data_IF_775447770947
#
_entry.id   IF_775447770947
#
_cell.length_a   1.000
_cell.length_b   1.000
_cell.length_c   1.000
_cell.angle_alpha   90.00
_cell.angle_beta   90.00
_cell.angle_gamma   90.00
#
_symmetry.space_group_name_H-M   'P 1'
#
loop_
_entity.id
_entity.type
_entity.pdbx_description
1 polymer ?
#
# COMPACT_ATOMS: atom_id res chain seq x y z
N UNK A 1 -15.64 -3.14 1.05
CA UNK A 1 -14.43 -4.65 0.98
C UNK A 1 -15.16 -5.89 0.01
N UNK A 2 -14.45 -6.10 -0.83
CA UNK A 2 -15.32 -7.47 -1.45
C UNK A 2 -14.10 -8.20 -1.48
N UNK A 3 -12.78 -8.33 -0.89
CA UNK A 3 -11.78 -9.42 -0.87
C UNK A 3 -10.86 -8.82 0.11
N UNK A 4 -10.41 -9.99 0.64
CA UNK A 4 -8.84 -9.64 1.40
C UNK A 4 -8.33 -10.53 0.96
N UNK A 5 -6.69 -10.41 0.59
CA UNK A 5 -5.88 -11.51 0.32
C UNK A 5 -4.84 -11.22 1.17
N UNK A 6 -3.85 -12.07 1.17
CA UNK A 6 -2.80 -12.59 2.17
C UNK A 6 -1.45 -13.46 1.42
N UNK A 7 -0.46 -13.25 1.23
CA UNK A 7 0.76 -14.17 0.95
C UNK A 7 0.76 -15.04 1.72
N UNK A 8 0.77 -15.29 3.23
CA UNK A 8 0.35 -16.04 4.14
C UNK A 8 -1.21 -16.12 5.37
N UNK A 9 -0.89 -17.09 6.09
CA UNK A 9 -1.89 -17.67 7.07
C UNK A 9 -2.04 -16.33 7.94
N UNK A 10 -3.03 -15.62 8.16
CA UNK A 10 -3.25 -14.90 9.33
C UNK A 10 -4.96 -15.13 10.04
N UNK A 11 -4.56 -16.16 11.52
CA UNK A 11 -5.82 -16.04 12.02
C UNK A 11 -6.46 -14.82 12.29
N UNK A 12 -5.98 -13.85 12.99
CA UNK A 12 -6.03 -12.88 13.43
C UNK A 12 -7.26 -11.78 11.94
N UNK A 13 -6.42 -12.17 11.22
CA UNK A 13 -7.25 -11.51 9.78
C UNK A 13 -8.36 -12.42 9.24
N UNK A 14 -8.31 -13.37 8.99
CA UNK A 14 -9.07 -14.43 9.10
C UNK A 14 -10.46 -14.36 10.15
N UNK A 15 -10.40 -14.30 11.34
CA UNK A 15 -11.53 -13.89 12.42
C UNK A 15 -12.36 -12.92 11.83
N UNK A 16 -11.27 -11.58 11.78
CA UNK A 16 -12.00 -10.61 11.27
C UNK A 16 -12.82 -10.66 10.01
N UNK A 17 -12.37 -11.09 8.95
CA UNK A 17 -12.84 -11.26 7.96
C UNK A 17 -14.04 -12.17 8.08
N UNK A 18 -14.19 -12.81 8.44
CA UNK A 18 -15.72 -13.78 9.07
C UNK A 18 -16.88 -13.26 9.37
N UNK A 19 -16.23 -12.02 11.30
CA UNK A 19 -16.87 -11.20 11.80
C UNK A 19 -17.57 -9.99 10.85
N UNK A 20 -17.02 -9.96 9.60
CA UNK A 20 -17.21 -8.79 8.69
C UNK A 20 -18.16 -9.52 7.54
N UNK A 21 -17.85 -10.41 7.59
CA UNK A 21 -18.64 -11.53 6.09
C UNK A 21 -17.89 -11.07 5.26
N UNK A 22 -16.44 -10.81 4.85
CA UNK A 22 -15.73 -10.31 4.31
C UNK A 22 -14.71 -11.64 3.06
N UNK A 23 -14.58 -12.23 2.01
CA UNK A 23 -14.01 -13.50 1.55
C UNK A 23 -13.01 -13.20 2.11
N UNK A 24 -11.75 -14.18 2.77
CA UNK A 24 -10.70 -13.84 3.00
C UNK A 24 -9.97 -15.44 2.20
N UNK A 25 -8.76 -14.81 1.48
CA UNK A 25 -8.15 -16.06 0.74
C UNK A 25 -6.39 -15.83 0.57
N UNK A 26 -5.82 -17.01 0.65
CA UNK A 26 -4.31 -17.03 0.94
C UNK A 26 -3.80 -17.46 -0.47
N UNK A 27 -2.72 -16.79 -0.92
CA UNK A 27 -2.46 -17.00 -1.89
C UNK A 27 -0.48 -17.02 -1.46
N UNK A 28 0.33 -18.22 -2.06
CA UNK A 28 0.99 -17.95 -0.70
C UNK A 28 2.27 -17.52 -2.28
N UNK A 29 2.14 -17.65 -3.44
CA UNK A 29 2.96 -17.70 -4.88
C UNK A 29 2.24 -16.56 -5.21
N UNK A 30 3.06 -15.78 -5.92
CA UNK A 30 2.70 -14.45 -6.85
C UNK A 30 2.68 -15.27 -8.63
N UNK A 31 1.95 -16.11 -8.57
CA UNK A 31 1.48 -16.37 -9.98
C UNK A 31 0.25 -15.16 -10.71
N UNK A 32 0.43 -14.73 -11.76
CA UNK A 32 0.19 -13.65 -11.82
C UNK A 32 -1.83 -14.11 -12.21
N UNK A 33 -1.90 -15.33 -12.71
CA UNK A 33 -3.02 -16.22 -13.30
C UNK A 33 -3.66 -16.56 -11.51
N UNK A 34 -3.23 -16.81 -10.81
CA UNK A 34 -3.54 -17.02 -9.35
C UNK A 34 -4.89 -15.67 -8.96
N UNK A 35 -4.13 -14.83 -8.87
CA UNK A 35 -4.42 -13.23 -8.17
C UNK A 35 -5.37 -12.51 -9.50
N UNK A 36 -5.18 -13.13 -10.51
CA UNK A 36 -6.37 -12.24 -11.21
C UNK A 36 -7.84 -13.32 -11.56
N UNK A 37 -7.69 -14.55 -11.29
CA UNK A 37 -8.62 -15.31 -11.04
C UNK A 37 -9.29 -15.47 -10.05
N UNK A 38 -8.70 -15.21 -9.07
CA UNK A 38 -9.31 -14.73 -7.27
C UNK A 38 -10.09 -13.14 -7.59
N UNK A 39 -9.52 -12.12 -8.59
CA UNK A 39 -10.15 -11.38 -8.63
C UNK A 39 -11.09 -11.24 -9.71
N UNK A 40 -11.28 -11.75 -10.21
CA UNK A 40 -12.23 -11.81 -11.31
C UNK A 40 -13.30 -12.29 -10.57
N UNK A 41 -13.76 -13.49 -9.93
CA UNK A 41 -14.02 -14.49 -9.17
C UNK A 41 -15.12 -13.69 -8.13
N UNK A 42 -14.22 -12.57 -7.67
CA UNK A 42 -15.05 -11.88 -6.26
C UNK A 42 -15.27 -10.41 -6.90
N UNK A 43 -15.67 -10.32 -8.53
CA UNK A 43 -15.84 -9.42 -8.93
C UNK A 43 -15.36 -7.96 -8.76
N UNK A 44 -13.51 -7.59 -8.33
CA UNK A 44 -13.11 -6.86 -8.17
C UNK A 44 -12.27 -5.48 -9.09
N UNK A 45 -12.80 -4.78 -8.71
CA UNK A 45 -12.60 -3.66 -9.49
C UNK A 45 -11.34 -2.73 -9.56
N UNK A 46 -11.36 -2.51 -7.86
CA UNK A 46 -9.67 -2.29 -7.59
C UNK A 46 -8.92 -2.97 -6.39
N UNK A 47 -8.13 -2.72 -6.95
CA UNK A 47 -6.38 -3.16 -5.80
C UNK A 47 -5.75 -2.27 -4.54
N UNK A 48 -6.10 -2.47 -3.93
CA UNK A 48 -5.07 -1.60 -2.32
C UNK A 48 -3.95 -2.58 -1.84
N UNK A 49 -3.01 -2.09 -2.19
CA UNK A 49 -1.50 -2.92 -1.55
C UNK A 49 -1.15 -2.54 -0.22
N UNK A 50 -1.56 -2.69 1.14
CA UNK A 50 -1.34 -2.62 2.31
C UNK A 50 -0.22 -3.20 2.82
N UNK A 51 1.23 -2.65 3.09
CA UNK A 51 2.25 -3.80 3.43
C UNK A 51 2.72 -5.01 2.44
N UNK A 52 2.40 -4.77 1.33
CA UNK A 52 2.94 -5.60 0.38
C UNK A 52 3.81 -5.17 -0.51
N UNK A 53 5.36 -6.29 -0.28
CA UNK A 53 6.77 -6.05 -0.62
C UNK A 53 7.11 -6.35 -1.56
N UNK A 54 6.51 -7.60 -2.83
CA UNK A 54 6.77 -7.73 -3.63
C UNK A 54 6.08 -7.15 -4.91
N UNK A 55 7.17 -7.56 -5.77
CA UNK A 55 7.06 -6.50 -7.43
C UNK A 55 6.09 -7.32 -7.55
N UNK A 56 4.51 -6.10 -8.14
CA UNK A 56 3.84 -6.46 -8.71
C UNK A 56 3.20 -6.86 -10.29
N UNK A 57 3.17 -8.28 -11.01
CA UNK A 57 3.42 -8.38 -12.04
C UNK A 57 2.82 -7.98 -13.09
N UNK A 58 3.17 -7.26 -14.21
CA UNK A 58 3.12 -6.93 -15.22
C UNK A 58 1.69 -7.08 -16.06
N UNK A 59 1.38 -8.58 -16.23
CA UNK A 59 -0.27 -8.94 -16.34
C UNK A 59 -1.22 -8.53 -15.35
N UNK A 60 -0.76 -8.40 -14.10
CA UNK A 60 -1.42 -7.90 -13.15
C UNK A 60 -2.00 -6.14 -13.27
N UNK A 61 -0.82 -5.60 -13.84
CA UNK A 61 -0.96 -3.86 -13.55
C UNK A 61 -1.76 -3.57 -14.89
N UNK A 62 -1.72 -4.65 -16.01
CA UNK A 62 -2.15 -4.44 -17.09
C UNK A 62 -3.60 -4.55 -17.30
N UNK A 63 -4.23 -5.79 -16.22
CA UNK A 63 -5.31 -6.24 -15.64
C UNK A 63 -6.12 -4.86 -15.19
N UNK A 64 -5.43 -4.31 -13.93
CA UNK A 64 -6.30 -3.56 -13.57
C UNK A 64 -5.59 -2.00 -13.83
N UNK A 65 -5.68 -1.26 -14.59
CA UNK A 65 -5.23 0.19 -15.16
C UNK A 65 -5.17 1.32 -14.53
N UNK A 66 -4.72 1.76 -14.26
CA UNK A 66 -4.94 2.73 -12.87
C UNK A 66 -5.65 2.69 -11.92
N UNK A 67 -5.80 1.35 -11.40
CA UNK A 67 -6.82 0.42 -10.53
C UNK A 67 -5.76 0.20 -9.45
N UNK A 68 -4.37 0.30 -9.27
CA UNK A 68 -4.34 -0.30 -8.33
C UNK A 68 -3.51 0.77 -7.35
N UNK A 69 -3.45 0.93 -6.00
CA UNK A 69 -3.15 1.73 -5.04
C UNK A 69 -1.99 1.60 -4.32
N UNK A 70 -1.18 2.12 -3.78
CA UNK A 70 -0.32 1.76 -2.98
C UNK A 70 -0.04 2.83 -1.72
N UNK A 71 0.61 2.34 -0.73
CA UNK A 71 0.97 3.34 0.56
C UNK A 71 2.70 2.64 0.43
N UNK A 72 3.40 4.23 -0.06
CA UNK A 72 4.69 4.34 0.91
C UNK A 72 4.69 4.72 2.02
N UNK A 73 5.93 4.40 2.67
CA UNK A 73 5.77 4.82 4.45
C UNK A 73 7.18 5.98 4.22
N UNK A 74 7.00 6.51 3.04
CA UNK A 74 7.87 7.82 2.84
C UNK A 74 7.26 8.71 2.04
N UNK A 75 8.05 10.29 1.89
CA UNK A 75 8.21 11.07 0.84
C UNK A 75 8.57 11.12 -0.10
N UNK A 76 7.77 9.92 -1.36
CA UNK A 76 8.58 10.18 -2.63
C UNK A 76 9.20 11.19 -3.56
N UNK A 77 9.75 11.46 -4.68
CA UNK A 77 10.30 10.26 -4.63
C UNK A 77 11.58 9.76 -3.67
N UNK A 78 12.02 10.61 -3.25
CA UNK A 78 12.72 9.99 -1.61
C UNK A 78 12.30 8.65 -0.81
N UNK A 79 13.16 7.94 -0.64
CA UNK A 79 13.16 6.80 -0.11
C UNK A 79 12.13 5.85 -0.91
N UNK A 80 12.54 5.99 -1.98
CA UNK A 80 11.40 4.96 -2.99
C UNK A 80 12.33 3.79 -3.29
N UNK A 81 11.89 2.99 -4.18
CA UNK A 81 12.26 1.93 -5.19
C UNK A 81 12.45 0.50 -4.64
N UNK A 82 13.65 -0.46 -5.49
CA UNK A 82 13.87 -1.45 -4.75
C UNK A 82 14.44 -1.61 -3.48
N UNK A 83 14.23 -2.54 -2.55
CA UNK A 83 14.64 -2.49 -1.13
C UNK A 83 13.92 -1.57 -0.37
N UNK A 84 13.60 -0.58 -0.90
CA UNK A 84 12.52 0.71 0.13
C UNK A 84 11.15 0.05 0.77
N UNK A 85 11.36 -0.84 1.73
CA UNK A 85 9.90 -1.06 2.39
C UNK A 85 10.30 -1.47 3.67
N UNK A 86 9.69 -1.52 4.53
CA UNK A 86 8.76 -2.04 6.37
C UNK A 86 10.56 -0.89 6.76
N UNK A 87 10.94 -1.47 7.58
CA UNK A 87 11.98 -0.75 8.50
C UNK A 87 12.86 0.04 7.98
N UNK A 88 13.50 -0.71 6.83
CA UNK A 88 14.47 -0.32 5.95
C UNK A 88 14.52 1.59 5.37
N UNK A 89 13.05 1.92 5.31
CA UNK A 89 12.63 3.18 4.87
C UNK A 89 12.98 3.79 5.91
N UNK A 90 12.25 3.46 7.13
CA UNK A 90 12.05 4.53 8.23
C UNK A 90 13.51 4.56 8.82
N UNK A 91 14.80 3.36 8.98
CA UNK A 91 15.89 3.76 9.18
C UNK A 91 16.96 4.75 7.80
N UNK A 92 16.88 4.18 6.76
CA UNK A 92 16.98 5.13 6.03
C UNK A 92 16.60 6.76 6.04
N UNK A 93 15.47 7.38 6.16
CA UNK A 93 15.10 8.17 6.87
C UNK A 93 15.63 8.99 8.18
N UNK A 94 16.14 8.00 8.82
CA UNK A 94 16.68 8.30 10.14
C UNK A 94 17.92 8.37 9.86
N UNK A 95 18.66 8.01 9.23
CA UNK A 95 20.24 8.34 8.94
C UNK A 95 20.24 9.40 8.10
N UNK A 96 19.26 10.03 7.38
CA UNK A 96 19.12 10.97 6.60
C UNK A 96 19.44 12.13 7.17
N UNK A 97 19.57 13.66 6.49
CA UNK A 97 19.47 15.36 6.68
C UNK A 97 17.92 15.50 6.30
N UNK A 98 16.82 14.86 6.48
CA UNK A 98 15.74 15.61 5.90
C UNK A 98 15.35 15.88 7.20
N UNK A 99 14.61 17.22 7.07
CA UNK A 99 13.60 17.56 8.16
C UNK A 99 11.65 17.18 8.65
N UNK A 100 11.88 16.43 6.86
CA UNK A 100 10.16 15.59 7.55
C UNK A 100 10.33 14.45 6.67
N UNK A 101 9.44 13.74 6.81
CA UNK A 101 8.97 12.04 6.47
C UNK A 101 7.53 12.12 6.42
N UNK A 102 7.48 11.17 6.26
CA UNK A 102 5.74 11.07 5.73
C UNK A 102 5.11 9.86 5.14
N UNK A 103 4.13 9.75 4.46
CA UNK A 103 2.89 8.75 3.75
C UNK A 103 3.19 9.67 2.11
N UNK A 104 3.28 8.53 1.38
CA UNK A 104 3.10 8.88 -0.29
C UNK A 104 1.68 7.43 -0.26
N UNK A 105 0.24 8.01 -1.11
CA UNK A 105 -0.59 7.22 -1.43
C UNK A 105 -0.49 7.67 -2.93
N UNK A 106 0.10 6.52 -3.78
CA UNK A 106 0.12 6.52 -5.35
C UNK A 106 -0.39 5.49 -6.05
N UNK A 107 -0.91 5.38 -7.63
CA UNK A 107 -0.98 4.50 -8.27
C UNK A 107 0.42 3.69 -8.51
N UNK A 108 0.13 2.41 -8.60
CA UNK A 108 1.04 1.47 -9.09
C UNK A 108 1.34 1.04 -10.58
N UNK A 109 2.82 1.25 -11.18
CA UNK A 109 2.72 0.73 -12.28
C UNK A 109 4.17 -0.14 -12.56
N UNK A 110 4.55 -0.48 -13.71
CA UNK A 110 5.75 -1.65 -13.40
C UNK A 110 7.07 -1.14 -12.84
N UNK A 111 7.16 0.45 -12.53
CA UNK A 111 8.50 0.42 -12.00
C UNK A 111 8.07 0.85 -10.03
N UNK A 112 9.03 0.14 -9.05
CA UNK A 112 8.41 0.61 -7.80
C UNK A 112 8.53 1.79 -7.04
N UNK A 113 7.71 2.36 -6.92
CA UNK A 113 6.97 3.23 -6.20
C UNK A 113 7.26 4.90 -6.89
N UNK A 114 7.33 4.45 -8.51
CA UNK A 114 7.02 5.60 -9.43
C UNK A 114 6.03 5.64 -10.14
N UNK A 115 5.10 5.68 -9.60
CA UNK A 115 3.28 5.83 -10.42
C UNK A 115 2.92 7.24 -9.79
N UNK A 116 1.92 7.66 -10.34
CA UNK A 116 1.45 9.01 -10.16
C UNK A 116 1.02 8.86 -8.61
N UNK A 117 1.82 10.07 -8.08
CA UNK A 117 0.99 10.07 -6.55
C UNK A 117 -0.26 11.02 -6.56
N UNK A 118 -1.07 10.44 -5.86
CA UNK A 118 -2.41 10.90 -5.53
C UNK A 118 -2.68 11.87 -4.16
N UNK A 119 -1.70 11.45 -3.25
CA UNK A 119 -1.60 12.44 -1.76
C UNK A 119 -0.50 12.44 -1.24
N UNK A 120 0.33 13.02 -0.46
CA UNK A 120 1.23 13.35 0.46
C UNK A 120 0.78 13.95 1.58
N UNK A 121 1.35 12.85 3.13
CA UNK A 121 0.45 13.72 4.07
C UNK A 121 2.74 13.86 5.08
N UNK A 122 3.06 14.49 5.43
CA UNK A 122 3.96 15.08 5.94
C UNK A 122 3.99 15.48 7.50
N UNK A 123 4.97 15.04 8.45
CA UNK A 123 5.02 15.47 9.77
C UNK A 123 6.67 15.79 9.83
N UNK A 124 7.02 16.96 10.81
CA UNK A 124 8.19 17.35 10.73
C UNK A 124 9.07 16.19 11.68
N UNK A 125 10.57 16.20 11.47
CA UNK A 125 11.55 15.28 12.30
C UNK A 125 11.76 16.48 13.22
N UNK A 126 12.23 15.74 14.48
CA UNK A 126 12.90 16.29 15.79
C UNK A 126 14.37 15.94 14.84
N UNK A 127 15.29 16.77 15.66
CA UNK A 127 17.05 16.23 15.64
C UNK A 127 16.70 14.92 16.13
N UNK A 128 17.38 13.72 15.41
CA UNK A 128 18.17 12.55 15.67
C UNK A 128 16.29 11.49 15.84
N UNK A 129 14.98 11.91 15.24
CA UNK A 129 14.06 11.17 15.90
C UNK A 129 14.54 9.53 15.12
N UNK A 130 14.52 8.66 16.46
CA UNK A 130 14.60 7.23 16.33
C UNK A 130 13.99 6.41 15.15
N UNK A 131 14.41 5.31 14.37
CA UNK A 131 13.48 4.94 13.19
C UNK A 131 12.13 4.53 13.76
N UNK A 132 11.92 3.62 15.32
CA UNK A 132 10.78 3.45 15.97
C UNK A 132 9.67 5.35 16.05
N UNK A 133 10.63 5.81 16.19
CA UNK A 133 9.18 7.35 16.34
C UNK A 133 8.97 7.59 14.95
N UNK A 134 9.71 6.90 14.17
CA UNK A 134 9.80 7.56 12.60
C UNK A 134 8.42 6.88 11.94
N UNK A 135 8.47 5.58 12.56
CA UNK A 135 7.92 4.10 12.23
C UNK A 135 6.36 4.91 13.04
N UNK A 136 6.21 4.77 14.39
CA UNK A 136 5.00 5.26 14.97
C UNK A 136 3.97 6.00 14.45
N UNK A 137 5.25 7.44 13.99
CA UNK A 137 4.06 8.52 13.37
C UNK A 137 3.36 8.34 12.08
N UNK A 138 4.39 7.56 10.91
CA UNK A 138 4.27 6.85 10.10
C UNK A 138 2.97 6.54 10.13
N UNK A 139 3.08 5.33 10.61
CA UNK A 139 1.33 4.05 10.91
C UNK A 139 0.48 5.20 11.64
N UNK A 140 0.33 5.99 12.17
CA UNK A 140 -1.10 7.03 12.39
C UNK A 140 -1.18 8.00 11.46
N UNK A 141 -0.55 8.11 10.26
CA UNK A 141 -0.90 9.02 9.03
C UNK A 141 -1.02 8.13 8.22
N UNK A 142 -1.02 6.69 7.84
CA UNK A 142 -1.20 5.52 6.92
C UNK A 142 -2.79 5.10 8.16
N UNK A 143 -2.95 4.90 8.82
CA UNK A 143 -4.42 4.72 9.78
C UNK A 143 -5.73 5.99 9.57
N UNK A 144 -4.97 6.90 9.26
CA UNK A 144 -5.80 8.07 9.69
C UNK A 144 -6.10 8.75 7.88
N UNK A 145 -4.89 8.95 6.99
CA UNK A 145 -5.76 9.43 5.87
C UNK A 145 -5.14 8.04 4.43
N UNK A 146 -5.29 6.64 4.49
CA UNK A 146 -5.21 5.67 3.62
C UNK A 146 -6.29 5.45 3.10
N UNK A 147 -7.13 4.97 4.13
CA UNK A 147 -9.05 5.06 3.85
C UNK A 147 -9.62 5.88 3.28
N UNK A 148 -9.08 7.98 3.51
CA UNK A 148 -9.70 8.57 3.00
C UNK A 148 -9.56 9.01 1.24
N UNK A 149 -8.37 8.51 1.35
CA UNK A 149 -7.69 8.83 0.27
C UNK A 149 -8.31 7.75 -1.03
N UNK A 150 -8.34 6.34 -0.98
CA UNK A 150 -9.18 5.27 -1.41
C UNK A 150 -10.12 5.77 -1.82
N UNK A 151 -11.31 6.15 -0.71
CA UNK A 151 -12.60 6.44 -0.82
C UNK A 151 -12.54 7.46 -1.81
N UNK A 152 -12.10 8.65 -1.59
CA UNK A 152 -11.69 10.53 -2.62
C UNK A 152 -11.88 9.42 -3.79
N UNK A 153 -10.91 8.63 -4.25
CA UNK A 153 -10.51 8.40 -5.63
C UNK A 153 -11.47 7.51 -6.82
N UNK A 154 -12.31 6.66 -5.70
CA UNK A 154 -13.04 5.77 -5.90
C UNK A 154 -14.37 6.22 -6.04
N UNK A 155 -14.97 7.10 -5.16
CA UNK A 155 -15.85 8.12 -5.11
C UNK A 155 -15.71 9.17 -6.64
N UNK A 156 -14.23 9.54 -6.92
CA UNK A 156 -14.10 10.27 -8.34
C UNK A 156 -14.82 9.99 -9.77
N UNK A 157 -13.93 8.48 -9.71
CA UNK A 157 -14.08 7.63 -10.65
C UNK A 157 -16.17 7.09 -11.11
N UNK A 158 -16.59 6.96 -10.11
CA UNK A 158 -17.79 7.09 -9.94
C UNK A 158 -18.86 8.69 -10.78
N UNK A 159 -18.37 9.26 -10.59
CA UNK A 159 -19.14 10.74 -11.16
C UNK A 159 -18.49 10.79 -12.68
N UNK A 160 -17.64 10.46 -12.93
CA UNK A 160 -17.17 10.27 -14.69
C UNK A 160 -18.13 9.54 -15.65
#
# INVERSE_FOLDING_TARGET
VGLILSSAQNPLMNEFCVEQNIPFEVLNHMESDAYLNVCQKHEINWVILAGFLKKIPEAFIEAFPNRIINIHPALLPRFGGKGMYGKHVHEAVSKSTVHFSGITVHLVNEEFDKGMILAQYAFSLKNRSSTEAIESHVRILEMKYFPRVIESVIQAEIIE
#
